data_IF_437427184438
#
_entry.id   IF_437427184438
#
_cell.length_a   1.000
_cell.length_b   1.000
_cell.length_c   1.000
_cell.angle_alpha   90.00
_cell.angle_beta   90.00
_cell.angle_gamma   90.00
#
_symmetry.space_group_name_H-M   'P 1'
#
loop_
_entity.id
_entity.type
_entity.pdbx_description
1 polymer ?
#
# COMPACT_ATOMS: atom_id res chain seq x y z
N UNK A 1 -33.47 17.82 9.51
CA UNK A 1 -32.63 16.97 8.29
C UNK A 1 -33.79 17.15 7.25
N UNK A 2 -33.40 17.35 5.92
CA UNK A 2 -34.25 17.49 4.55
C UNK A 2 -35.16 16.13 4.24
N UNK A 3 -36.26 15.90 4.43
CA UNK A 3 -37.19 15.45 3.91
C UNK A 3 -36.84 14.41 2.36
N UNK A 4 -36.42 15.08 1.77
CA UNK A 4 -35.88 14.86 1.00
C UNK A 4 -34.67 13.80 0.65
N UNK A 5 -33.81 14.32 1.50
CA UNK A 5 -32.46 13.65 1.92
C UNK A 5 -32.58 12.28 2.55
N UNK A 6 -33.39 12.38 3.50
CA UNK A 6 -33.73 11.31 4.08
C UNK A 6 -34.37 10.04 3.26
N UNK A 7 -35.51 10.73 2.60
CA UNK A 7 -36.25 9.56 1.28
C UNK A 7 -34.81 9.00 0.48
N UNK A 8 -34.35 9.86 0.22
CA UNK A 8 -32.62 9.21 -0.72
C UNK A 8 -31.59 8.52 0.07
N UNK A 9 -31.57 8.77 0.92
CA UNK A 9 -30.83 7.36 2.22
C UNK A 9 -31.78 6.27 1.89
N UNK A 10 -32.77 6.22 1.99
CA UNK A 10 -33.81 5.23 2.25
C UNK A 10 -33.67 4.19 1.10
N UNK A 11 -33.28 4.67 -0.21
CA UNK A 11 -33.19 3.87 -1.58
C UNK A 11 -31.98 3.09 -1.48
N UNK A 12 -31.37 3.70 -0.79
CA UNK A 12 -30.18 2.90 -0.58
C UNK A 12 -30.10 1.63 0.22
N UNK A 13 -30.49 1.92 1.28
CA UNK A 13 -30.81 0.83 1.94
C UNK A 13 -31.88 -0.46 2.02
N UNK A 14 -32.49 -0.65 1.05
CA UNK A 14 -33.76 -1.70 1.72
C UNK A 14 -33.57 -2.98 0.69
N UNK A 15 -32.36 -3.40 -0.44
CA UNK A 15 -31.86 -4.21 -1.14
C UNK A 15 -31.07 -5.50 -0.58
N UNK A 16 -32.10 -6.53 -0.16
CA UNK A 16 -31.61 -7.46 -0.14
C UNK A 16 -30.81 -8.26 -1.32
N UNK A 17 -30.91 -7.81 -2.08
CA UNK A 17 -29.87 -8.88 -3.58
C UNK A 17 -29.01 -7.46 -3.54
N UNK A 18 -27.56 -8.38 -3.70
CA UNK A 18 -26.50 -7.59 -3.42
C UNK A 18 -26.22 -6.76 -4.87
N UNK A 19 -26.43 -7.47 -5.84
CA UNK A 19 -26.45 -6.68 -7.18
C UNK A 19 -27.36 -5.27 -7.60
N UNK A 20 -28.69 -5.33 -7.02
CA UNK A 20 -29.90 -4.29 -7.25
C UNK A 20 -28.82 -3.39 -5.70
N UNK A 21 -28.54 -3.63 -4.93
CA UNK A 21 -27.88 -2.63 -3.87
C UNK A 21 -26.36 -2.33 -4.51
N UNK A 22 -25.77 -2.54 -5.51
CA UNK A 22 -25.01 -2.25 -6.21
C UNK A 22 -25.18 -1.61 -7.30
N UNK A 23 -26.42 -1.42 -7.95
CA UNK A 23 -26.91 -0.45 -8.73
C UNK A 23 -27.43 0.58 -8.15
N UNK A 24 -28.10 0.54 -7.32
CA UNK A 24 -29.02 1.75 -5.95
C UNK A 24 -28.16 2.59 -5.96
N UNK A 25 -26.89 1.55 -4.98
CA UNK A 25 -25.59 2.97 -4.57
C UNK A 25 -24.75 3.76 -5.61
N UNK A 26 -24.56 2.89 -6.83
CA UNK A 26 -24.15 3.30 -8.05
C UNK A 26 -24.83 4.44 -8.63
N UNK A 27 -26.19 4.74 -8.26
CA UNK A 27 -26.65 5.69 -9.21
C UNK A 27 -27.17 6.42 -7.96
N UNK A 28 -27.07 6.10 -6.72
CA UNK A 28 -27.28 7.48 -5.59
C UNK A 28 -25.74 7.48 -5.51
N UNK A 29 -24.40 7.32 -5.64
CA UNK A 29 -23.40 7.79 -6.15
C UNK A 29 -23.35 9.44 -6.87
N UNK A 30 -24.17 9.16 -7.84
CA UNK A 30 -24.18 10.31 -8.96
C UNK A 30 -25.29 11.35 -8.17
N UNK A 31 -26.14 11.27 -7.47
CA UNK A 31 -27.11 12.44 -6.70
C UNK A 31 -26.18 13.29 -6.39
N UNK A 32 -26.95 14.66 -6.09
CA UNK A 32 -26.49 15.81 -5.40
C UNK A 32 -26.56 15.73 -4.21
N UNK A 33 -27.76 14.31 -3.66
CA UNK A 33 -27.59 14.72 -2.14
C UNK A 33 -26.18 13.59 -1.84
N UNK A 34 -25.18 13.72 -2.44
CA UNK A 34 -24.08 12.86 -1.98
C UNK A 34 -22.85 14.03 -1.67
N UNK A 35 -23.47 15.55 -1.92
CA UNK A 35 -22.40 16.49 -1.76
C UNK A 35 -23.27 17.13 0.08
N UNK A 36 -24.34 16.89 0.29
CA UNK A 36 -25.08 16.90 1.36
C UNK A 36 -24.63 15.99 2.28
N UNK A 37 -24.28 14.94 1.87
CA UNK A 37 -23.81 13.58 3.08
C UNK A 37 -22.59 13.82 3.38
N UNK A 38 -21.51 14.44 2.61
CA UNK A 38 -20.81 15.13 2.67
C UNK A 38 -20.21 16.29 3.47
N UNK A 39 -21.41 17.31 3.34
CA UNK A 39 -21.02 18.11 4.41
C UNK A 39 -21.73 17.89 6.00
N UNK A 40 -22.39 16.89 5.96
CA UNK A 40 -22.79 16.17 7.27
C UNK A 40 -22.14 15.59 7.54
N UNK A 41 -21.09 14.73 6.65
CA UNK A 41 -19.84 13.90 7.25
C UNK A 41 -18.88 14.74 7.92
N UNK A 42 -18.88 16.33 7.46
CA UNK A 42 -17.54 17.37 7.96
C UNK A 42 -18.13 17.70 9.28
N UNK A 43 -19.57 18.16 9.23
CA UNK A 43 -19.70 18.61 10.39
C UNK A 43 -20.15 17.92 11.72
N UNK A 44 -20.28 16.27 11.26
CA UNK A 44 -20.06 15.71 12.25
C UNK A 44 -18.66 15.40 12.77
N UNK A 45 -17.74 15.34 11.53
CA UNK A 45 -16.26 15.09 12.23
C UNK A 45 -15.72 16.07 13.08
N UNK A 46 -16.03 17.15 12.63
CA UNK A 46 -15.20 18.21 13.77
C UNK A 46 -16.32 18.44 15.36
N UNK A 47 -16.85 17.65 15.13
CA UNK A 47 -17.68 17.46 16.57
C UNK A 47 -17.49 16.58 17.27
N UNK A 48 -16.56 15.12 16.56
CA UNK A 48 -16.30 14.36 17.29
C UNK A 48 -14.53 14.35 17.72
N UNK A 49 -14.03 13.45 18.59
CA UNK A 49 -12.80 12.91 18.60
C UNK A 49 -12.28 12.47 18.41
N UNK A 50 -10.78 12.32 17.91
CA UNK A 50 -9.97 11.58 17.08
C UNK A 50 -10.07 10.23 17.56
N UNK A 51 -10.36 9.35 18.27
CA UNK A 51 -10.98 8.03 18.90
C UNK A 51 -12.03 7.84 18.37
N UNK A 52 -13.67 8.69 17.97
CA UNK A 52 -14.30 8.41 17.80
C UNK A 52 -14.26 7.94 16.31
N UNK A 53 -14.55 6.63 16.38
CA UNK A 53 -15.19 5.74 14.39
C UNK A 53 -15.46 6.63 14.09
N UNK A 54 -15.44 6.22 12.35
CA UNK A 54 -16.41 6.84 11.19
C UNK A 54 -17.76 7.24 11.93
N UNK A 55 -18.05 8.60 11.39
CA UNK A 55 -19.47 9.03 11.32
C UNK A 55 -20.16 8.40 10.67
N UNK A 56 -21.43 8.21 11.45
CA UNK A 56 -22.96 7.24 10.13
C UNK A 56 -22.64 7.95 9.07
N UNK A 57 -22.79 9.45 8.76
CA UNK A 57 -22.75 10.18 7.53
C UNK A 57 -21.33 9.64 6.50
N UNK A 58 -19.99 10.32 7.40
CA UNK A 58 -18.89 9.69 6.44
C UNK A 58 -19.22 7.82 6.11
N UNK A 59 -19.33 7.52 7.03
CA UNK A 59 -20.02 5.52 6.65
C UNK A 59 -20.66 5.58 5.53
N UNK A 60 -22.20 5.83 5.59
CA UNK A 60 -22.55 5.91 4.45
C UNK A 60 -22.25 6.23 3.24
N UNK A 61 -21.49 7.75 3.12
CA UNK A 61 -20.33 8.27 1.87
C UNK A 61 -19.57 7.42 1.37
N UNK A 62 -18.98 6.29 2.36
CA UNK A 62 -17.93 5.80 1.98
C UNK A 62 -18.65 3.99 1.58
N UNK A 63 -19.68 3.66 2.21
CA UNK A 63 -20.33 2.80 1.20
C UNK A 63 -20.84 2.56 0.25
N UNK A 64 -21.78 3.64 0.00
CA UNK A 64 -21.99 4.24 -1.16
C UNK A 64 -21.68 4.06 -2.28
N UNK A 65 -20.44 4.61 -2.04
CA UNK A 65 -19.34 4.78 -2.98
C UNK A 65 -18.63 3.74 -3.26
N UNK A 66 -18.39 2.94 -2.46
CA UNK A 66 -17.37 1.68 -2.55
C UNK A 66 -18.46 0.71 -3.81
N UNK A 67 -19.56 0.35 -2.94
CA UNK A 67 -20.99 -0.50 -3.71
C UNK A 67 -21.03 0.22 -5.10
N UNK A 68 -21.42 1.62 -5.22
CA UNK A 68 -21.48 2.00 -6.34
C UNK A 68 -20.26 1.97 -7.37
N UNK A 69 -19.40 1.94 -6.76
CA UNK A 69 -17.83 1.71 -7.73
C UNK A 69 -17.41 0.42 -8.13
N UNK A 70 -18.12 -0.90 -7.83
CA UNK A 70 -17.97 -1.78 -7.96
C UNK A 70 -18.59 -1.79 -9.71
N UNK A 71 -20.20 -1.17 -9.64
CA UNK A 71 -20.65 -0.97 -11.23
C UNK A 71 -19.27 -0.12 -11.74
N UNK A 72 -19.16 0.38 -11.88
CA UNK A 72 -18.04 1.39 -12.56
C UNK A 72 -16.82 1.06 -12.58
N UNK A 73 -16.42 -0.09 -11.95
CA UNK A 73 -14.98 -0.75 -12.27
C UNK A 73 -15.03 -1.94 -13.19
N UNK A 74 -16.34 -2.78 -13.15
CA UNK A 74 -16.47 -3.56 -14.12
C UNK A 74 -16.96 -3.24 -15.28
N UNK A 75 -17.69 -2.06 -15.68
CA UNK A 75 -18.17 -1.12 -16.97
C UNK A 75 -16.49 -0.85 -17.65
N UNK A 76 -15.71 -0.05 -17.20
CA UNK A 76 -14.63 0.39 -17.10
C UNK A 76 -13.59 -0.75 -17.69
N UNK A 77 -13.49 -1.90 -16.95
CA UNK A 77 -13.24 -3.62 -16.99
C UNK A 77 -13.26 -4.05 -18.42
N UNK A 78 -14.74 -4.01 -19.11
CA UNK A 78 -15.03 -4.42 -20.00
C UNK A 78 -14.62 -3.58 -21.41
N UNK A 79 -14.82 -2.29 -21.28
CA UNK A 79 -14.34 -1.25 -21.88
C UNK A 79 -13.14 -1.26 -22.42
N UNK A 80 -12.38 -1.54 -21.29
CA UNK A 80 -10.75 -1.68 -21.48
C UNK A 80 -10.23 -2.70 -22.03
N UNK A 81 -11.01 -3.76 -21.86
CA UNK A 81 -10.20 -5.37 -22.40
C UNK A 81 -10.13 -5.17 -23.82
N UNK A 82 -11.01 -4.48 -24.74
CA UNK A 82 -10.89 -3.89 -26.31
C UNK A 82 -10.30 -3.72 -26.48
N UNK A 83 -9.30 -2.86 -25.57
CA UNK A 83 -8.31 -2.01 -26.01
C UNK A 83 -6.97 -3.11 -25.23
N UNK A 84 -6.66 -3.70 -24.25
CA UNK A 84 -5.92 -4.91 -24.03
C UNK A 84 -6.29 -5.98 -24.05
N UNK A 85 -6.83 -6.50 -25.36
CA UNK A 85 -6.87 -7.70 -25.97
C UNK A 85 -5.89 -8.49 -26.24
N UNK A 86 -4.79 -7.48 -26.26
CA UNK A 86 -2.99 -8.14 -26.54
C UNK A 86 -2.51 -8.68 -25.32
N UNK A 87 -2.80 -7.79 -24.27
CA UNK A 87 -2.36 -8.47 -22.86
C UNK A 87 -2.84 -9.96 -22.60
N UNK A 88 -4.56 -10.10 -22.86
CA UNK A 88 -5.09 -10.91 -22.49
C UNK A 88 -4.81 -12.05 -22.96
N UNK A 89 -3.96 -11.80 -24.60
CA UNK A 89 -3.66 -13.10 -25.36
C UNK A 89 -2.24 -13.80 -25.22
N UNK A 90 -1.32 -12.61 -24.83
CA UNK A 90 0.06 -12.55 -24.81
C UNK A 90 0.60 -13.48 -23.50
N UNK A 91 -0.08 -13.19 -22.15
CA UNK A 91 0.85 -13.16 -21.21
C UNK A 91 -0.20 -14.00 -20.27
N UNK A 92 0.30 -14.71 -19.09
CA UNK A 92 -0.38 -15.78 -18.36
C UNK A 92 -0.15 -15.44 -16.77
N UNK A 93 -1.44 -15.45 -16.81
CA UNK A 93 -1.39 -15.07 -14.60
C UNK A 93 -0.78 -16.39 -14.15
N UNK A 94 0.04 -16.02 -12.95
CA UNK A 94 0.51 -16.93 -12.66
C UNK A 94 0.36 -17.02 -11.23
N UNK A 95 0.10 -17.85 -9.90
CA UNK A 95 -0.04 -17.70 -8.77
C UNK A 95 1.51 -17.75 -8.09
N UNK A 96 1.65 -16.51 -7.17
CA UNK A 96 3.14 -16.41 -7.00
C UNK A 96 3.12 -17.16 -5.16
N UNK A 97 3.87 -17.76 -5.10
CA UNK A 97 4.35 -18.85 -3.55
C UNK A 97 4.41 -18.19 -2.51
N UNK A 98 2.84 -18.19 -1.81
CA UNK A 98 2.72 -17.58 -0.55
C UNK A 98 4.17 -17.67 0.58
N UNK A 99 4.71 -16.32 0.58
CA UNK A 99 6.28 -16.38 1.49
C UNK A 99 5.47 -16.41 2.87
N UNK A 100 5.99 -17.14 3.82
CA UNK A 100 5.69 -16.84 5.40
C UNK A 100 5.86 -16.01 6.13
N UNK A 101 5.29 -15.18 6.88
CA UNK A 101 5.43 -14.36 7.64
C UNK A 101 6.57 -15.00 9.06
N UNK A 102 7.62 -13.88 9.77
CA UNK A 102 7.67 -14.10 10.62
C UNK A 102 6.79 -13.94 11.52
N UNK A 103 6.80 -14.68 12.67
CA UNK A 103 6.20 -14.52 14.02
C UNK A 103 5.73 -13.82 15.06
N UNK A 104 4.17 -13.29 15.53
CA UNK A 104 4.62 -12.30 16.31
C UNK A 104 5.19 -12.79 17.11
N UNK A 105 6.41 -11.21 18.16
CA UNK A 105 6.67 -11.84 19.15
C UNK A 105 5.66 -11.61 20.34
N UNK A 106 5.89 -12.78 21.57
CA UNK A 106 5.21 -12.77 22.69
C UNK A 106 5.40 -11.35 23.09
N UNK A 107 4.17 -10.53 23.88
CA UNK A 107 4.48 -9.24 24.99
C UNK A 107 5.27 -9.82 26.03
N UNK A 108 6.21 -8.90 26.25
CA UNK A 108 6.74 -9.05 27.35
C UNK A 108 6.84 -8.24 28.39
N UNK A 109 7.87 -8.33 29.34
CA UNK A 109 8.53 -6.96 30.34
C UNK A 109 8.41 -5.63 30.11
N UNK A 110 9.21 -5.78 28.95
CA UNK A 110 9.38 -4.59 27.88
C UNK A 110 8.56 -4.22 26.86
N UNK A 111 7.72 -4.29 26.95
CA UNK A 111 6.71 -4.40 25.94
C UNK A 111 5.49 -3.50 26.68
N UNK A 112 5.67 -2.22 26.59
CA UNK A 112 5.08 -1.29 27.63
C UNK A 112 5.49 0.01 26.92
N UNK A 113 4.84 1.09 27.33
CA UNK A 113 5.38 2.15 26.63
C UNK A 113 6.82 2.87 26.99
N UNK A 114 6.85 2.32 28.04
CA UNK A 114 8.68 2.69 28.81
C UNK A 114 9.88 1.96 28.34
N UNK A 115 9.26 0.60 27.91
CA UNK A 115 10.53 -0.07 27.29
C UNK A 115 10.24 0.06 26.04
N UNK A 116 8.94 0.55 25.46
CA UNK A 116 8.87 0.52 23.75
C UNK A 116 10.15 1.83 23.68
N UNK A 117 9.79 2.66 24.79
CA UNK A 117 10.42 4.44 24.40
C UNK A 117 11.83 4.09 24.73
N UNK A 118 12.42 3.13 25.61
CA UNK A 118 13.82 2.60 25.81
C UNK A 118 14.74 2.21 24.71
N UNK A 119 14.02 1.09 23.86
CA UNK A 119 14.29 0.76 22.23
C UNK A 119 14.45 2.09 21.30
N UNK A 120 13.68 2.83 21.60
CA UNK A 120 13.61 4.44 20.47
C UNK A 120 14.83 4.80 20.64
N UNK A 121 15.09 5.25 22.05
CA UNK A 121 15.88 6.56 22.61
C UNK A 121 17.55 5.75 22.64
N UNK A 122 18.63 6.42 22.24
CA UNK A 122 19.58 6.77 22.83
C UNK A 122 20.03 6.48 24.42
N UNK A 123 20.85 6.26 24.76
CA UNK A 123 21.21 6.40 26.86
C UNK A 123 21.58 7.40 26.25
N UNK A 124 21.25 8.36 27.43
CA UNK A 124 21.34 9.90 27.29
C UNK A 124 20.85 10.85 26.62
N UNK A 125 20.35 10.34 25.59
CA UNK A 125 19.20 10.89 24.79
C UNK A 125 18.18 12.62 25.45
N UNK A 126 19.04 14.00 25.41
CA UNK A 126 18.71 15.00 25.96
C UNK A 126 17.13 15.77 25.46
N UNK A 127 16.47 14.83 24.57
CA UNK A 127 15.44 14.93 24.34
C UNK A 127 14.20 13.78 24.90
N UNK A 128 14.96 12.79 25.92
CA UNK A 128 14.46 11.76 26.32
C UNK A 128 12.75 12.18 26.98
N UNK A 129 13.15 13.21 28.10
CA UNK A 129 12.34 13.47 29.00
C UNK A 129 10.95 14.54 28.23
N UNK A 130 11.49 15.19 27.21
CA UNK A 130 10.48 15.95 26.77
C UNK A 130 9.08 14.83 25.61
N UNK A 131 10.35 13.97 25.32
CA UNK A 131 9.42 12.67 24.21
C UNK A 131 8.52 11.43 25.43
N UNK A 132 9.14 11.72 26.13
CA UNK A 132 8.05 10.85 27.44
C UNK A 132 6.90 11.27 27.90
N UNK A 133 7.25 13.15 28.34
CA UNK A 133 5.97 13.66 28.24
C UNK A 133 4.64 13.93 27.58
N UNK A 134 4.78 13.69 26.18
CA UNK A 134 4.22 13.74 25.25
C UNK A 134 3.68 13.13 24.88
N UNK A 135 4.33 11.57 25.06
CA UNK A 135 3.92 10.01 24.85
C UNK A 135 2.87 10.36 25.76
N UNK A 136 2.84 10.07 27.14
CA UNK A 136 2.32 10.05 28.04
C UNK A 136 1.09 10.26 28.22
N UNK A 137 1.19 12.04 27.86
CA UNK A 137 0.01 13.13 27.07
C UNK A 137 -0.55 12.17 25.95
N UNK A 138 -0.51 12.64 25.32
CA UNK A 138 -0.85 11.44 24.12
C UNK A 138 -1.38 9.86 24.83
N UNK A 139 -1.09 9.15 25.52
CA UNK A 139 -1.77 7.97 25.91
C UNK A 139 -2.86 8.43 26.81
N UNK A 140 -2.58 9.58 27.84
CA UNK A 140 -3.94 9.64 28.60
C UNK A 140 -5.14 10.07 28.01
N UNK A 141 -4.95 10.86 26.70
CA UNK A 141 -6.19 11.60 25.75
C UNK A 141 -6.53 10.32 25.15
N UNK A 142 -5.88 9.41 24.41
CA UNK A 142 -6.43 8.17 23.69
C UNK A 142 -6.28 6.89 24.06
N UNK A 143 -5.92 6.78 24.59
CA UNK A 143 -5.32 5.36 25.26
C UNK A 143 -4.97 4.39 24.18
N UNK A 144 -3.77 4.94 23.31
CA UNK A 144 -3.40 4.21 22.25
C UNK A 144 -2.62 3.17 22.42
N UNK A 145 -2.24 2.92 24.07
CA UNK A 145 -1.28 1.69 24.45
C UNK A 145 -2.19 0.67 23.99
N UNK A 146 -3.19 0.69 25.11
CA UNK A 146 -4.24 -0.25 25.15
C UNK A 146 -4.91 -0.04 23.83
N UNK A 147 -5.27 0.54 22.72
CA UNK A 147 -5.92 0.09 21.48
C UNK A 147 -4.79 -0.76 20.71
N UNK A 148 -3.64 -0.60 20.75
CA UNK A 148 -2.43 -1.07 20.26
C UNK A 148 -2.39 -2.42 21.02
N UNK A 149 -2.38 -2.50 22.03
CA UNK A 149 -2.30 -4.27 22.47
C UNK A 149 -3.56 -5.03 22.28
N UNK A 150 -4.40 -4.42 22.03
CA UNK A 150 -5.69 -5.03 21.48
C UNK A 150 -5.27 -5.54 20.55
N UNK A 151 -5.35 -4.54 19.43
CA UNK A 151 -4.92 -4.96 18.03
C UNK A 151 -3.57 -6.17 17.82
N UNK A 152 -2.54 -6.30 18.60
CA UNK A 152 -1.48 -6.57 18.28
C UNK A 152 -2.08 -8.35 19.25
N UNK A 153 -2.51 -8.23 20.34
CA UNK A 153 -3.08 -9.41 20.73
C UNK A 153 -3.64 -10.53 20.23
N UNK A 154 -4.16 -9.73 19.23
CA UNK A 154 -5.04 -10.17 18.00
C UNK A 154 -4.78 -11.05 16.67
N UNK A 155 -3.72 -10.20 16.39
CA UNK A 155 -3.04 -10.19 14.92
C UNK A 155 -2.24 -11.27 14.60
N UNK A 156 -2.57 -11.94 13.11
CA UNK A 156 -1.56 -12.59 12.82
C UNK A 156 -0.74 -12.02 11.19
N UNK A 157 0.70 -12.19 11.69
CA UNK A 157 1.30 -11.41 10.63
C UNK A 157 1.41 -11.57 9.53
N UNK A 158 1.33 -10.75 8.25
CA UNK A 158 1.28 -11.53 7.10
C UNK A 158 2.42 -10.95 6.43
N UNK A 159 3.05 -11.92 5.08
CA UNK A 159 3.92 -11.02 4.39
C UNK A 159 2.29 -10.39 3.34
N UNK A 160 2.60 -8.97 2.91
CA UNK A 160 1.72 -7.98 2.01
C UNK A 160 2.27 -8.72 0.25
N UNK A 161 1.23 -8.30 -0.54
CA UNK A 161 1.13 -9.07 -1.63
C UNK A 161 2.74 -8.19 -2.34
N UNK A 162 2.71 -6.94 -2.09
CA UNK A 162 3.62 -5.94 -2.63
C UNK A 162 5.25 -6.78 -2.44
N UNK A 163 5.58 -7.48 -1.52
CA UNK A 163 6.18 -7.59 -0.70
C UNK A 163 6.85 -9.36 -0.84
N UNK A 164 5.80 -10.07 -1.47
CA UNK A 164 5.81 -11.17 -2.17
C UNK A 164 6.24 -11.50 -3.15
N UNK A 165 5.78 -10.59 -3.91
CA UNK A 165 6.01 -10.57 -5.17
C UNK A 165 7.53 -9.69 -6.08
N UNK A 166 7.73 -9.03 -5.07
CA UNK A 166 9.15 -8.14 -4.80
C UNK A 166 10.29 -9.12 -4.52
N UNK A 167 9.75 -10.85 -3.76
CA UNK A 167 10.87 -11.05 -2.95
C UNK A 167 11.08 -12.77 -4.57
N UNK A 168 10.00 -13.02 -4.76
CA UNK A 168 9.52 -13.79 -6.12
C UNK A 168 10.14 -13.57 -7.51
N UNK A 169 10.53 -12.11 -7.64
CA UNK A 169 11.07 -11.39 -9.01
C UNK A 169 12.58 -11.68 -8.03
N UNK A 170 13.09 -11.34 -6.89
CA UNK A 170 14.31 -11.14 -6.68
C UNK A 170 14.83 -12.79 -6.32
N UNK A 171 14.71 -13.48 -5.92
CA UNK A 171 14.90 -14.87 -5.50
C UNK A 171 15.11 -16.01 -6.52
N UNK A 172 14.17 -15.70 -7.51
CA UNK A 172 14.38 -16.45 -8.72
C UNK A 172 14.77 -15.84 -9.97
N UNK A 173 15.43 -14.32 -9.87
CA UNK A 173 15.96 -13.78 -11.09
C UNK A 173 15.72 -13.50 -11.90
N UNK A 174 14.11 -13.00 -12.14
CA UNK A 174 13.41 -13.05 -13.15
C UNK A 174 13.48 -11.19 -13.60
N UNK A 175 13.63 -11.30 -14.64
CA UNK A 175 13.72 -10.09 -15.30
C UNK A 175 11.85 -9.51 -15.66
N UNK A 176 12.17 -7.81 -15.36
CA UNK A 176 10.94 -7.05 -15.73
C UNK A 176 11.17 -7.07 -17.31
N UNK A 177 9.53 -6.42 -18.02
CA UNK A 177 9.04 -6.22 -19.25
C UNK A 177 9.82 -4.89 -19.42
N UNK A 178 10.07 -4.60 -20.23
CA UNK A 178 11.17 -3.48 -20.49
C UNK A 178 12.16 -3.08 -19.78
N UNK A 179 12.30 -3.94 -18.36
CA UNK A 179 13.39 -3.36 -17.26
C UNK A 179 12.64 -2.72 -16.65
N UNK A 180 11.67 -2.30 -16.58
CA UNK A 180 11.05 -1.20 -15.55
C UNK A 180 10.19 -2.58 -14.17
N UNK A 181 11.37 -1.75 -13.46
CA UNK A 181 10.92 -2.88 -12.26
C UNK A 181 9.50 -2.39 -10.87
N UNK A 182 8.37 -1.94 -11.59
CA UNK A 182 7.65 -1.67 -11.47
C UNK A 182 6.27 -3.05 -10.54
N UNK A 183 6.24 -2.56 -9.73
CA UNK A 183 5.24 -3.97 -9.17
C UNK A 183 3.51 -3.08 -8.68
N UNK A 184 2.70 -3.30 -9.57
CA UNK A 184 1.45 -2.61 -9.36
C UNK A 184 0.85 -3.14 -8.32
N UNK A 185 -0.02 -2.66 -7.40
CA UNK A 185 -1.18 -3.61 -6.87
C UNK A 185 -2.53 -2.53 -6.49
N UNK A 186 -3.48 -3.18 -6.17
CA UNK A 186 -5.09 -2.60 -6.44
C UNK A 186 -5.08 -1.60 -5.39
N UNK A 187 -4.12 -1.63 -4.21
CA UNK A 187 -4.22 -0.55 -3.38
C UNK A 187 -2.75 0.19 -3.47
N UNK A 188 -2.49 1.66 -2.92
CA UNK A 188 -0.85 2.04 -2.58
C UNK A 188 -0.20 0.87 -1.50
N UNK A 189 0.76 0.79 -1.31
CA UNK A 189 1.58 0.14 -0.49
C UNK A 189 1.20 0.88 1.28
N UNK A 190 1.44 -0.40 1.86
CA UNK A 190 1.57 0.15 3.41
C UNK A 190 2.74 1.16 3.37
N UNK A 191 3.13 1.34 5.18
CA UNK A 191 4.24 2.29 5.54
C UNK A 191 5.63 0.84 5.03
N UNK A 192 5.21 0.24 5.66
CA UNK A 192 6.38 -0.69 6.00
C UNK A 192 6.98 -1.24 4.52
N UNK A 193 5.51 -1.51 3.59
CA UNK A 193 6.09 -1.78 2.48
C UNK A 193 6.54 -0.74 1.49
N UNK A 194 6.56 0.39 1.32
CA UNK A 194 7.42 1.63 1.13
C UNK A 194 8.84 1.24 1.21
N UNK A 195 9.03 0.94 2.76
CA UNK A 195 10.12 1.20 3.51
C UNK A 195 10.97 -0.09 2.93
N UNK A 196 10.22 -1.28 3.06
CA UNK A 196 10.76 -2.33 2.22
C UNK A 196 11.47 -2.56 1.26
N UNK A 197 10.45 -1.75 -0.35
CA UNK A 197 11.16 -1.75 -1.26
C UNK A 197 12.35 -0.63 -1.22
N UNK A 198 12.11 0.24 -0.57
CA UNK A 198 13.38 1.61 -0.53
C UNK A 198 14.55 0.65 -0.30
N UNK A 199 14.90 -0.19 0.72
CA UNK A 199 15.76 -0.76 1.39
C UNK A 199 16.49 -2.10 1.01
N UNK A 200 15.55 -2.40 -0.03
CA UNK A 200 15.47 -3.89 -0.46
C UNK A 200 16.91 -3.66 -1.43
N UNK A 201 17.73 -4.49 -1.73
CA UNK A 201 18.72 -4.76 -2.85
C UNK A 201 18.12 -5.07 -3.96
N UNK A 202 16.96 -5.59 -4.40
CA UNK A 202 16.80 -5.57 -6.03
C UNK A 202 16.53 -4.24 -6.20
N UNK A 203 16.53 -3.17 -5.39
CA UNK A 203 16.40 -1.43 -6.58
C UNK A 203 14.75 -1.70 -7.41
N UNK A 204 13.70 -2.04 -6.64
CA UNK A 204 12.75 -1.43 -7.65
C UNK A 204 11.69 -0.59 -7.17
N UNK A 205 10.75 -0.44 -8.30
CA UNK A 205 9.98 1.15 -8.36
C UNK A 205 9.93 1.23 -6.62
N UNK A 206 9.90 2.22 -6.01
CA UNK A 206 9.20 2.37 -4.72
C UNK A 206 7.74 2.64 -5.00
N UNK A 207 6.98 1.79 -4.40
CA UNK A 207 5.29 2.20 -4.48
C UNK A 207 4.75 3.39 -3.98
N UNK A 208 3.77 3.83 -4.30
CA UNK A 208 2.91 4.89 -3.62
C UNK A 208 2.32 4.36 -2.31
N UNK A 209 2.60 4.97 -1.08
CA UNK A 209 1.83 4.70 -0.15
C UNK A 209 0.92 5.54 0.67
N UNK A 210 -0.01 4.92 0.73
CA UNK A 210 -0.95 5.20 1.58
C UNK A 210 -0.74 5.76 3.22
N UNK A 211 1.09 5.35 3.58
CA UNK A 211 0.86 6.16 4.71
C UNK A 211 0.76 5.60 6.09
N UNK A 212 0.07 4.05 6.32
CA UNK A 212 -0.42 3.47 7.39
C UNK A 212 0.35 2.61 7.25
N UNK A 213 0.52 2.64 8.83
CA UNK A 213 1.66 1.28 9.57
C UNK A 213 0.37 0.17 10.23
N UNK A 214 0.68 -1.15 10.07
CA UNK A 214 -0.33 -2.53 10.23
C UNK A 214 0.64 -3.08 11.04
N UNK A 215 -0.13 -2.97 12.63
CA UNK A 215 0.25 -4.52 12.86
C UNK A 215 0.04 -5.97 13.19
N UNK A 216 -0.69 -6.23 12.01
CA UNK A 216 -0.67 -7.60 11.10
C UNK A 216 0.69 -7.40 9.80
N UNK A 217 1.30 -6.21 9.77
CA UNK A 217 2.16 -6.54 8.57
C UNK A 217 3.66 -7.66 9.46
N UNK A 218 4.21 -8.11 8.78
CA UNK A 218 5.07 -9.14 9.36
C UNK A 218 6.49 -9.56 7.90
N UNK A 219 7.75 -9.29 8.44
CA UNK A 219 8.79 -9.44 6.98
C UNK A 219 8.42 -10.85 6.54
N UNK A 220 9.32 -11.54 5.37
CA UNK A 220 9.33 -12.79 5.35
C UNK A 220 10.06 -13.47 6.01
N UNK A 221 10.05 -14.78 6.22
CA UNK A 221 10.43 -15.87 7.19
C UNK A 221 11.59 -16.30 6.35
N UNK A 222 12.67 -16.49 7.05
CA UNK A 222 14.52 -17.04 6.43
C UNK A 222 13.67 -18.41 7.44
N UNK A 223 14.09 -19.27 6.63
CA UNK A 223 14.33 -20.59 7.26
C UNK A 223 15.30 -21.06 7.92
N UNK A 224 16.03 -20.61 8.43
CA UNK A 224 17.65 -20.23 8.98
C UNK A 224 18.02 -19.39 9.21
N UNK A 225 17.61 -18.65 10.44
CA UNK A 225 17.85 -17.23 10.57
C UNK A 225 19.41 -17.48 11.08
N UNK A 226 20.51 -17.02 10.97
CA UNK A 226 22.22 -16.95 11.38
C UNK A 226 22.90 -16.09 11.04
N UNK A 227 23.91 -15.90 11.85
CA UNK A 227 24.48 -14.79 11.43
C UNK A 227 25.28 -15.62 10.41
N UNK A 228 26.42 -14.46 9.70
CA UNK A 228 26.83 -14.63 8.44
C UNK A 228 26.06 -15.36 7.30
N UNK A 229 24.83 -15.51 7.40
CA UNK A 229 24.13 -16.17 6.49
C UNK A 229 23.43 -14.48 5.50
N UNK A 230 23.96 -14.75 4.34
CA UNK A 230 23.06 -13.61 3.44
C UNK A 230 22.32 -13.15 3.37
N UNK A 231 21.11 -14.44 3.93
CA UNK A 231 19.75 -14.17 3.59
C UNK A 231 19.00 -13.52 4.97
N UNK A 232 19.65 -13.92 6.04
CA UNK A 232 19.52 -13.61 7.38
C UNK A 232 20.23 -11.94 7.52
N UNK A 233 21.29 -11.43 7.16
CA UNK A 233 21.89 -10.46 6.95
C UNK A 233 21.38 -9.65 6.41
N UNK A 234 20.93 -9.93 5.07
CA UNK A 234 19.91 -8.82 4.32
C UNK A 234 18.79 -9.17 5.03
N UNK A 235 17.50 -9.73 5.42
CA UNK A 235 16.73 -9.57 6.88
C UNK A 235 17.04 -8.38 7.47
N UNK A 236 18.36 -8.79 8.38
CA UNK A 236 18.59 -7.73 9.48
C UNK A 236 18.56 -6.65 9.41
N UNK A 237 19.28 -6.47 7.93
CA UNK A 237 20.02 -4.96 7.50
C UNK A 237 19.14 -4.27 6.98
N UNK A 238 17.74 -4.54 6.58
CA UNK A 238 16.49 -3.96 6.06
C UNK A 238 15.45 -3.55 7.30
N UNK A 239 15.33 -4.97 7.89
CA UNK A 239 14.44 -4.24 9.24
C UNK A 239 15.04 -3.20 10.50
N UNK A 240 16.75 -3.48 10.38
CA UNK A 240 17.29 -2.24 11.06
C UNK A 240 16.98 -0.82 10.32
N UNK A 241 16.74 -0.56 9.25
CA UNK A 241 16.79 0.86 8.28
C UNK A 241 15.38 0.84 8.68
N UNK A 242 14.35 -0.02 8.40
CA UNK A 242 12.77 0.11 8.99
C UNK A 242 12.38 0.77 9.79
N UNK A 243 13.29 0.07 10.41
CA UNK A 243 13.12 0.45 12.22
C UNK A 243 13.58 2.21 12.56
N UNK A 244 15.03 2.29 11.78
CA UNK A 244 15.52 3.73 11.94
C UNK A 244 14.54 4.84 11.62
N UNK A 245 13.84 4.76 10.49
CA UNK A 245 12.76 5.39 9.50
C UNK A 245 11.46 5.75 10.33
N UNK A 246 10.71 4.27 11.16
CA UNK A 246 9.85 4.29 11.44
C UNK A 246 10.09 5.16 13.39
N UNK A 247 11.34 5.01 13.42
CA UNK A 247 11.57 5.39 14.91
C UNK A 247 11.40 7.37 14.78
N UNK A 248 12.27 7.25 13.88
CA UNK A 248 12.55 9.10 13.72
C UNK A 248 11.44 9.64 13.01
N UNK A 249 9.88 8.87 12.29
CA UNK A 249 8.85 9.54 11.95
C UNK A 249 7.92 9.64 13.55
N UNK A 250 8.06 8.49 14.36
CA UNK A 250 7.29 8.21 15.65
C UNK A 250 7.57 9.50 16.53
N UNK A 251 9.16 9.63 16.66
CA UNK A 251 9.61 10.75 18.03
C UNK A 251 9.18 12.28 17.27
N UNK A 252 9.00 12.13 15.74
CA UNK A 252 8.48 13.97 14.61
C UNK A 252 7.01 13.76 15.40
N UNK A 253 6.24 12.80 15.38
CA UNK A 253 5.04 13.25 15.70
C UNK A 253 4.82 13.08 17.10
N UNK A 254 5.43 11.91 18.08
CA UNK A 254 5.52 12.58 19.26
C UNK A 254 5.79 14.03 19.88
N UNK A 255 7.03 14.35 19.46
CA UNK A 255 6.91 15.91 20.00
C UNK A 255 6.65 16.67 19.48
N UNK A 256 5.41 17.19 18.30
CA UNK A 256 4.91 17.59 17.80
C UNK A 256 3.77 17.56 18.59
N UNK A 257 3.30 16.93 19.51
CA UNK A 257 1.90 16.27 19.93
C UNK A 257 0.93 16.39 18.58
N UNK A 258 1.42 16.11 17.62
CA UNK A 258 0.38 15.93 16.52
C UNK A 258 -1.02 14.73 16.76
N UNK A 259 -2.20 14.80 16.76
CA UNK A 259 -2.95 14.51 17.00
C UNK A 259 -2.13 12.91 15.68
N UNK A 260 -2.89 11.75 16.02
CA UNK A 260 -3.31 10.70 15.22
C UNK A 260 -3.63 11.18 13.93
N UNK A 261 -2.72 11.15 12.50
CA UNK A 261 -3.21 11.32 11.11
C UNK A 261 -5.14 10.77 11.52
N UNK A 262 -5.36 12.33 10.50
CA UNK A 262 -7.05 12.04 10.40
C UNK A 262 -7.23 10.51 9.69
N UNK A 263 -7.84 9.24 10.39
CA UNK A 263 -8.03 8.47 9.53
C UNK A 263 -8.62 8.86 8.15
N UNK A 264 -7.72 8.06 7.14
CA UNK A 264 -8.06 8.03 5.85
C UNK A 264 -8.57 6.66 5.07
N UNK A 265 -9.16 6.37 4.11
CA UNK A 265 -9.66 5.05 3.99
C UNK A 265 -8.29 4.83 3.30
N UNK A 266 -8.31 3.17 3.30
CA UNK A 266 -6.65 2.70 2.46
C UNK A 266 -6.63 2.27 0.97
N UNK A 267 -8.45 2.75 0.79
CA UNK A 267 -8.68 2.49 -0.79
C UNK A 267 -9.04 3.27 -1.57
N UNK A 268 -8.54 3.86 -2.06
CA UNK A 268 -9.48 5.15 -3.26
C UNK A 268 -10.67 4.71 -3.65
N UNK A 269 -11.77 4.94 -3.09
CA UNK A 269 -13.25 5.09 -4.12
C UNK A 269 -13.04 6.56 -4.65
N UNK A 270 -12.69 5.89 -6.46
CA UNK A 270 -12.71 7.34 -7.37
C UNK A 270 -14.01 8.31 -6.90
N UNK A 271 -14.59 8.42 -6.04
CA UNK A 271 -15.82 9.39 -5.40
C UNK A 271 -14.72 10.29 -5.18
N UNK A 272 -13.53 10.71 -4.43
CA UNK A 272 -12.66 11.85 -4.19
C UNK A 272 -12.54 11.94 -5.19
N UNK A 273 -12.74 11.76 -6.17
CA UNK A 273 -12.06 12.40 -7.72
C UNK A 273 -12.78 13.30 -8.36
N UNK A 274 -13.99 12.31 -8.25
CA UNK A 274 -15.63 13.47 -8.58
C UNK A 274 -15.42 14.72 -8.45
N UNK A 275 -15.40 15.34 -7.27
CA UNK A 275 -14.96 16.61 -6.36
C UNK A 275 -14.38 17.57 -7.23
N UNK A 276 -12.92 17.18 -7.59
CA UNK A 276 -12.39 17.75 -8.33
C UNK A 276 -12.86 18.37 -9.85
N UNK A 277 -13.04 17.61 -10.64
CA UNK A 277 -13.63 17.93 -11.72
C UNK A 277 -14.11 19.51 -11.48
N UNK A 278 -15.23 19.74 -10.54
CA UNK A 278 -16.15 21.09 -10.20
C UNK A 278 -15.30 22.01 -9.98
N UNK A 279 -14.18 21.72 -9.74
CA UNK A 279 -12.71 23.43 -9.22
C UNK A 279 -11.74 22.84 -10.16
N UNK A 280 -11.71 24.09 -11.59
CA UNK A 280 -10.84 24.21 -12.16
C UNK A 280 -9.20 24.03 -11.82
N UNK A 281 -7.95 23.79 -12.87
CA UNK A 281 -6.66 23.31 -12.24
C UNK A 281 -6.25 24.82 -11.66
N UNK A 282 -5.92 24.42 -10.22
CA UNK A 282 -4.84 24.77 -9.52
C UNK A 282 -4.39 24.00 -8.80
N UNK A 283 -2.87 23.82 -9.20
CA UNK A 283 -1.90 23.23 -9.06
C UNK A 283 -0.74 23.49 -9.91
N UNK A 284 0.58 24.47 -9.21
CA UNK A 284 1.44 24.68 -10.08
C UNK A 284 2.31 23.55 -10.42
N UNK A 285 2.75 23.49 -11.82
CA UNK A 285 3.71 22.70 -12.10
C UNK A 285 5.25 23.20 -11.69
N UNK A 286 5.42 22.07 -10.50
CA UNK A 286 7.25 22.08 -9.89
C UNK A 286 8.10 21.60 -11.11
N UNK A 287 8.71 22.76 -12.03
CA UNK A 287 9.58 22.59 -13.40
C UNK A 287 10.55 21.75 -12.58
N UNK A 288 11.06 20.81 -13.14
CA UNK A 288 12.35 20.41 -12.87
C UNK A 288 13.38 20.88 -13.63
N UNK A 289 14.07 21.79 -12.77
CA UNK A 289 15.27 22.20 -13.38
C UNK A 289 16.34 21.04 -14.04
N UNK A 290 16.47 20.93 -15.51
CA UNK A 290 17.16 20.09 -15.96
C UNK A 290 18.51 21.28 -15.94
N UNK A 291 20.01 20.73 -15.15
CA UNK A 291 21.23 21.01 -15.44
C UNK A 291 21.70 20.09 -16.56
N UNK A 292 21.84 20.53 -18.04
CA UNK A 292 22.34 19.99 -18.76
C UNK A 292 23.01 20.79 -19.82
N UNK A 293 23.61 22.19 -19.88
CA UNK A 293 24.41 22.65 -20.72
C UNK A 293 25.11 21.94 -21.84
N UNK A 294 24.52 21.36 -22.70
CA UNK A 294 25.53 21.00 -24.00
C UNK A 294 25.45 22.11 -24.93
N UNK A 295 26.53 22.36 -25.05
CA UNK A 295 26.95 23.27 -26.59
C UNK A 295 26.99 21.91 -27.52
N UNK A 296 26.21 22.69 -28.76
CA UNK A 296 26.34 21.86 -30.03
C UNK A 296 27.50 22.41 -30.27
N UNK A 297 28.36 21.71 -30.68
CA UNK A 297 29.78 21.77 -31.93
C UNK A 297 30.20 20.31 -32.82
N UNK A 298 29.27 21.09 -33.91
CA UNK A 298 29.18 19.62 -35.28
C UNK A 298 30.76 19.89 -35.45
N UNK A 299 30.39 18.15 -35.60
CA UNK A 299 32.30 17.22 -36.79
C UNK A 299 31.52 16.40 -37.26
N UNK A 300 31.42 16.44 -38.50
CA UNK A 300 31.53 15.06 -39.26
C UNK A 300 32.44 14.30 -39.46
N UNK A 301 32.45 12.90 -38.97
CA UNK A 301 33.15 12.21 -40.14
C UNK A 301 32.42 10.49 -39.97
N UNK A 302 32.00 9.93 -41.05
CA UNK A 302 32.69 9.06 -41.98
C UNK A 302 33.00 7.77 -41.85
N UNK A 303 31.98 7.00 -43.03
CA UNK A 303 31.73 5.75 -43.17
C UNK A 303 33.28 5.19 -42.71
N UNK A 304 33.23 4.01 -42.69
CA UNK A 304 33.32 2.42 -43.14
C UNK A 304 33.44 1.21 -42.22
N UNK A 305 32.55 0.41 -43.65
CA UNK A 305 31.83 -0.81 -42.91
C UNK A 305 32.72 -1.84 -43.38
N UNK A 306 33.21 -3.19 -42.59
CA UNK A 306 32.96 -4.44 -43.27
C UNK A 306 32.95 -5.80 -42.47
N UNK A 307 31.96 -6.47 -42.77
CA UNK A 307 31.96 -8.25 -42.42
C UNK A 307 32.81 -8.67 -41.39
N UNK A 308 32.17 -9.75 -40.71
CA UNK A 308 32.20 -10.77 -41.42
C UNK A 308 31.61 -12.07 -40.54
N UNK A 309 30.52 -13.31 -40.28
CA UNK A 309 30.47 -14.20 -39.52
C UNK A 309 29.39 -14.69 -39.34
N UNK A 310 28.84 -15.55 -40.28
CA UNK A 310 28.03 -17.10 -40.42
C UNK A 310 27.83 -17.79 -39.03
N UNK A 311 27.22 -18.74 -38.63
CA UNK A 311 25.65 -19.47 -38.87
C UNK A 311 25.27 -20.13 -37.85
N UNK A 312 23.91 -21.12 -37.97
CA UNK A 312 23.14 -21.20 -37.04
C UNK A 312 22.54 -22.31 -36.16
N UNK A 313 21.22 -22.67 -36.29
CA UNK A 313 20.54 -23.86 -35.42
C UNK A 313 20.78 -24.34 -33.78
N UNK A 314 19.61 -24.37 -33.25
CA UNK A 314 19.42 -25.52 -32.09
C UNK A 314 18.23 -25.94 -32.72
N UNK A 315 18.14 -27.14 -32.49
CA UNK A 315 16.91 -28.09 -32.85
C UNK A 315 15.69 -28.36 -31.65
N UNK A 316 14.97 -28.34 -32.51
CA UNK A 316 13.31 -28.82 -31.94
C UNK A 316 13.52 -30.73 -31.92
N UNK A 317 13.31 -30.79 -30.19
CA UNK A 317 13.06 -31.78 -30.12
C UNK A 317 11.96 -31.94 -28.47
N UNK A 318 10.51 -32.10 -29.55
CA UNK A 318 9.39 -32.96 -28.46
C UNK A 318 9.47 -34.16 -28.09
N UNK A 319 9.27 -34.36 -26.96
CA UNK A 319 8.80 -35.69 -26.55
C UNK A 319 8.78 -35.50 -24.76
N UNK A 320 7.40 -35.46 -24.59
CA UNK A 320 6.36 -36.99 -23.65
C UNK A 320 6.81 -37.80 -23.07
N UNK A 321 7.39 -37.85 -21.62
CA UNK A 321 7.01 -39.45 -21.66
C UNK A 321 6.33 -39.64 -19.81
N UNK A 322 5.38 -39.90 -19.42
CA UNK A 322 4.60 -39.81 -18.57
C UNK A 322 5.34 -40.98 -17.36
N UNK A 323 5.09 -40.27 -15.95
CA UNK A 323 5.64 -41.27 -15.01
C UNK A 323 4.19 -40.89 -13.78
N UNK A 324 3.06 -41.92 -14.13
CA UNK A 324 1.74 -42.05 -12.95
C UNK A 324 2.19 -43.02 -11.52
N UNK A 325 1.63 -42.81 -11.04
CA UNK A 325 1.47 -43.47 -9.17
C UNK A 325 2.28 -42.88 -8.15
N UNK A 326 2.13 -42.37 -6.69
CA UNK A 326 1.04 -43.34 -6.54
C UNK A 326 0.87 -42.79 -5.01
N UNK A 327 -0.20 -42.95 -4.37
CA UNK A 327 -0.89 -42.04 -3.18
C UNK A 327 0.36 -43.39 -2.08
N UNK A 328 0.22 -42.93 -0.96
CA UNK A 328 -0.18 -44.20 0.53
C UNK A 328 -0.06 -43.19 1.69
N UNK A 329 -1.53 -43.25 2.32
CA UNK A 329 -1.90 -43.09 3.71
C UNK A 329 -1.58 -41.94 4.62
#
# INVERSE_FOLDING_TARGET
MDREFASWLQTVIHEDDSLACCLSAHDAAKSQFMATLTLEAQSEDRQRGPLDGRGPFATARHYIGRLGYRITAHKQLIQDACSLGYLLGTFNVRLVSLVRSVSQPQPDSHTSLNGILNRMLKKGDPERSAIERSLHNINRQSDIFRGFMEEFSNCKPTVHAEIQVLEHFFNNKLSFVANDKYIACSKAACFCCKLYFQHHPARMVIPESHEKVWPSWGPPAVTFFRKHNDESDRQRDILNKITESLRTDAIYQILKCSQPPVWHPDSQTAMSDIITFCKGPLYPQRRLLTNETLHTSSKRQRLIGSRIGNHPRFYRTSLTDAVEYQEEY
#
